data_IF_400894853100
#
_entry.id   IF_400894853100
#
_cell.length_a   1.000
_cell.length_b   1.000
_cell.length_c   1.000
_cell.angle_alpha   90.00
_cell.angle_beta   90.00
_cell.angle_gamma   90.00
#
_symmetry.space_group_name_H-M   'P 1'
#
loop_
_entity.id
_entity.type
_entity.pdbx_description
1 polymer ?
#
# COMPACT_ATOMS: atom_id res chain seq x y z
N UNK A 1 -7.91 -13.96 -10.30
CA UNK A 1 -8.49 -12.88 -9.30
C UNK A 1 -8.21 -11.86 -10.71
N UNK A 2 -9.28 -11.13 -11.41
CA UNK A 2 -8.45 -9.96 -12.57
C UNK A 2 -9.62 -8.92 -11.77
N UNK A 3 -8.00 -7.65 -11.38
CA UNK A 3 -8.04 -6.52 -10.44
C UNK A 3 -8.22 -5.06 -12.09
N UNK A 4 -7.99 -5.95 -13.30
CA UNK A 4 -8.57 -4.72 -14.59
C UNK A 4 -9.89 -4.06 -13.99
N UNK A 5 -11.03 -4.81 -13.76
CA UNK A 5 -12.44 -3.71 -13.60
C UNK A 5 -12.70 -2.80 -12.81
N UNK A 6 -11.33 -3.41 -11.56
CA UNK A 6 -11.78 -2.33 -11.17
C UNK A 6 -10.49 -0.98 -11.04
N UNK A 7 -9.48 -1.28 -11.48
CA UNK A 7 -8.21 -0.34 -12.31
C UNK A 7 -8.96 0.31 -13.06
N UNK A 8 -9.88 0.24 -13.61
CA UNK A 8 -10.42 0.83 -14.84
C UNK A 8 -11.51 1.68 -14.47
N UNK A 9 -12.45 1.48 -13.39
CA UNK A 9 -12.91 2.30 -12.90
C UNK A 9 -12.07 3.56 -12.20
N UNK A 10 -11.62 3.32 -11.49
CA UNK A 10 -10.44 4.14 -10.60
C UNK A 10 -10.30 5.34 -11.95
N UNK A 11 -9.69 5.05 -13.22
CA UNK A 11 -9.28 5.67 -13.79
C UNK A 11 -10.11 6.35 -15.12
N UNK A 12 -11.71 6.43 -13.96
CA UNK A 12 -12.74 6.63 -14.99
C UNK A 12 -12.83 8.63 -15.55
N UNK A 13 -11.84 8.91 -14.43
CA UNK A 13 -11.78 10.49 -14.36
C UNK A 13 -10.74 10.96 -15.31
N UNK A 14 -9.67 10.13 -15.81
CA UNK A 14 -8.54 10.46 -16.63
C UNK A 14 -9.07 10.60 -18.13
N UNK A 15 -8.25 11.67 -18.35
CA UNK A 15 -8.39 11.84 -19.87
C UNK A 15 -7.87 10.59 -20.72
N UNK A 16 -9.12 9.97 -21.98
CA UNK A 16 -9.49 9.44 -22.49
C UNK A 16 -8.17 8.68 -23.33
N UNK A 17 -7.02 9.51 -23.56
CA UNK A 17 -5.81 9.36 -24.71
C UNK A 17 -4.69 8.55 -23.01
N UNK A 18 -4.95 9.58 -21.69
CA UNK A 18 -3.79 8.97 -20.66
C UNK A 18 -4.68 7.58 -20.45
N UNK A 19 -5.91 7.45 -20.03
CA UNK A 19 -6.43 6.61 -19.48
C UNK A 19 -6.14 4.88 -20.31
N UNK A 20 -6.44 5.31 -21.61
CA UNK A 20 -6.29 4.08 -22.70
C UNK A 20 -4.23 3.67 -22.75
N UNK A 21 -3.55 4.95 -22.48
CA UNK A 21 -2.24 4.33 -22.53
C UNK A 21 -2.35 3.83 -21.11
N UNK A 22 -2.33 4.07 -19.91
CA UNK A 22 -2.54 3.36 -18.82
C UNK A 22 -2.95 2.33 -18.58
N UNK A 23 -4.29 1.77 -19.41
CA UNK A 23 -5.07 0.37 -18.88
C UNK A 23 -4.28 -0.82 -20.56
N UNK A 24 -3.40 -0.08 -21.46
CA UNK A 24 -2.86 -1.07 -22.38
C UNK A 24 -1.62 -1.50 -21.90
N UNK A 25 -1.38 -0.68 -21.24
CA UNK A 25 0.18 -1.29 -20.15
C UNK A 25 -0.32 -2.11 -18.97
N UNK A 26 -1.48 -1.86 -18.66
CA UNK A 26 -1.59 -2.74 -17.05
C UNK A 26 -0.90 -3.86 -16.42
N UNK A 27 -0.22 -4.07 -15.51
CA UNK A 27 -0.28 -5.05 -15.48
C UNK A 27 0.25 -4.96 -13.37
N UNK A 28 0.30 -5.91 -13.11
CA UNK A 28 0.97 -6.09 -11.52
C UNK A 28 2.16 -6.01 -11.30
N UNK A 29 2.43 -5.26 -10.52
CA UNK A 29 4.17 -4.44 -10.27
C UNK A 29 4.51 -4.70 -9.23
N UNK A 30 4.08 -4.50 -8.10
CA UNK A 30 4.85 -5.04 -6.69
C UNK A 30 3.24 -5.90 -5.88
N UNK A 31 3.55 -6.40 -4.96
CA UNK A 31 2.64 -7.31 -4.07
C UNK A 31 3.22 -7.63 -2.47
N UNK A 32 2.33 -7.15 -1.96
CA UNK A 32 2.66 -7.42 -0.35
C UNK A 32 1.64 -7.89 0.48
N UNK A 33 2.06 -8.55 1.37
CA UNK A 33 0.79 -9.20 2.33
C UNK A 33 1.16 -8.73 3.59
N UNK A 34 0.48 -8.35 4.30
CA UNK A 34 0.76 -7.86 5.56
C UNK A 34 -1.02 -7.66 6.21
N UNK A 35 -1.15 -8.16 7.75
CA UNK A 35 -1.93 -8.09 8.81
C UNK A 35 -3.96 -8.60 7.97
N UNK A 36 -3.24 -9.74 7.32
CA UNK A 36 -4.46 -10.40 6.66
C UNK A 36 -5.30 -10.08 5.35
N UNK A 37 -4.00 -8.86 4.80
CA UNK A 37 -4.69 -8.17 3.45
C UNK A 37 -3.49 -8.32 2.24
N UNK A 38 -3.60 -8.39 1.44
CA UNK A 38 -2.76 -8.48 0.09
C UNK A 38 -3.14 -7.05 -0.84
N UNK A 39 -2.16 -6.51 -0.26
CA UNK A 39 -1.55 -5.29 -1.45
C UNK A 39 -0.90 -5.40 -2.36
N UNK A 40 -1.42 -4.51 -3.56
CA UNK A 40 -1.32 -4.82 -4.88
C UNK A 40 -1.12 -3.29 -5.94
N UNK A 41 0.32 -3.18 -5.92
CA UNK A 41 0.88 -2.21 -6.65
C UNK A 41 0.44 -2.26 -8.43
N UNK A 42 0.53 -1.46 -9.06
CA UNK A 42 -0.42 -1.86 -10.65
C UNK A 42 0.65 -0.93 -11.48
N UNK A 43 1.20 -0.92 -12.64
CA UNK A 43 2.07 0.20 -14.28
C UNK A 43 1.27 1.26 -13.98
N UNK A 44 -0.26 1.20 -13.65
CA UNK A 44 -1.08 3.19 -13.77
C UNK A 44 -1.16 3.53 -12.59
N UNK A 45 -0.34 2.87 -11.54
CA UNK A 45 -0.13 3.73 -10.45
C UNK A 45 -1.19 3.63 -9.24
N UNK A 46 -2.19 2.87 -9.40
CA UNK A 46 -3.35 2.37 -8.61
C UNK A 46 -3.00 1.43 -7.29
N UNK A 47 -3.40 1.60 -6.22
CA UNK A 47 -2.82 0.49 -5.25
C UNK A 47 -4.45 -0.32 -4.70
N UNK A 48 -4.03 -0.90 -5.08
CA UNK A 48 -5.48 -1.84 -4.49
C UNK A 48 -4.93 -3.02 -3.67
N UNK A 49 -5.91 -3.17 -2.32
CA UNK A 49 -6.15 -4.02 -1.06
C UNK A 49 -6.80 -5.08 -1.13
N UNK A 50 -6.94 -5.95 -0.94
CA UNK A 50 -8.03 -7.34 -0.49
C UNK A 50 -7.68 -7.47 0.50
N UNK A 51 -8.95 -8.11 1.03
CA UNK A 51 -8.87 -8.96 2.30
C UNK A 51 -8.63 -10.22 2.07
N UNK A 52 -7.69 -11.17 2.57
CA UNK A 52 -7.80 -12.27 2.28
C UNK A 52 -8.70 -13.38 3.40
N UNK A 53 -9.70 -13.80 2.82
CA UNK A 53 -10.65 -14.72 4.09
C UNK A 53 -9.67 -15.95 4.51
N UNK A 54 -9.75 -16.25 5.71
CA UNK A 54 -9.33 -17.29 6.79
C UNK A 54 -9.31 -18.58 5.67
N UNK A 55 -8.21 -18.47 4.88
CA UNK A 55 -8.20 -20.11 4.43
C UNK A 55 -8.17 -21.17 5.46
N UNK A 56 -8.89 -22.37 5.74
CA UNK A 56 -8.37 -23.68 6.12
C UNK A 56 -7.35 -24.55 5.65
N UNK A 57 -6.99 -25.07 6.04
CA UNK A 57 -5.53 -25.86 5.65
C UNK A 57 -6.27 -26.87 4.34
N UNK A 58 -7.17 -27.33 4.43
CA UNK A 58 -7.37 -28.18 3.30
C UNK A 58 -7.99 -27.58 2.08
N UNK A 59 -7.83 -26.67 2.18
CA UNK A 59 -8.24 -25.75 0.59
C UNK A 59 -7.36 -25.45 -0.52
N UNK A 60 -7.09 -25.77 -1.30
CA UNK A 60 -6.37 -25.86 -2.63
C UNK A 60 -6.33 -24.91 -3.31
N UNK A 61 -7.70 -24.43 -3.58
CA UNK A 61 -8.12 -22.95 -4.59
C UNK A 61 -9.44 -22.32 -3.81
N UNK A 62 -9.38 -21.19 -3.38
CA UNK A 62 -10.26 -20.09 -3.29
C UNK A 62 -11.11 -19.67 -4.78
N UNK A 63 -12.46 -20.14 -4.13
CA UNK A 63 -13.31 -20.40 -5.00
C UNK A 63 -13.73 -19.21 -5.33
N UNK A 64 -14.86 -18.62 -4.08
CA UNK A 64 -14.63 -16.96 -3.99
C UNK A 64 -13.75 -15.60 -3.98
N UNK A 65 -14.01 -15.25 -5.04
CA UNK A 65 -13.37 -13.81 -5.45
C UNK A 65 -13.43 -13.26 -4.32
N UNK A 66 -12.43 -12.42 -3.22
CA UNK A 66 -12.45 -11.42 -2.45
C UNK A 66 -12.70 -10.21 -2.76
N UNK A 67 -13.13 -9.41 -2.17
CA UNK A 67 -13.90 -8.10 -2.50
C UNK A 67 -12.38 -6.96 -2.24
N UNK A 68 -12.20 -6.07 -3.73
CA UNK A 68 -11.19 -5.30 -3.97
C UNK A 68 -11.28 -3.95 -3.69
N UNK A 69 -10.79 -3.49 -2.81
CA UNK A 69 -10.64 -1.73 -2.82
C UNK A 69 -9.78 -1.28 -3.60
N UNK A 70 -9.64 0.06 -4.13
CA UNK A 70 -8.74 0.60 -4.37
C UNK A 70 -8.43 1.90 -3.62
N UNK A 71 -7.03 2.31 -3.09
CA UNK A 71 -7.07 3.49 -2.63
C UNK A 71 -7.60 4.64 -3.50
N UNK A 72 -7.77 5.53 -2.96
CA UNK A 72 -8.25 7.08 -3.61
C UNK A 72 -7.54 7.46 -4.08
N UNK A 73 -5.66 7.90 -3.67
CA UNK A 73 -4.95 8.20 -3.70
C UNK A 73 -4.02 6.76 -4.47
N UNK A 74 -2.75 7.17 -5.27
CA UNK A 74 -2.08 6.43 -6.20
C UNK A 74 -0.56 7.59 -6.21
N UNK A 75 0.24 6.45 -7.24
CA UNK A 75 0.98 7.37 -8.37
C UNK A 75 0.73 7.65 -9.64
N UNK A 76 0.73 8.75 -10.47
CA UNK A 76 0.67 9.18 -11.17
C UNK A 76 1.27 7.80 -12.53
N UNK A 77 2.49 7.41 -11.87
CA UNK A 77 3.09 6.39 -12.94
C UNK A 77 3.07 5.37 -12.30
N UNK A 78 4.23 3.96 -12.27
CA UNK A 78 4.40 2.64 -11.83
C UNK A 78 4.42 2.85 -10.17
N UNK A 79 3.86 1.44 -9.53
CA UNK A 79 3.97 1.34 -8.03
C UNK A 79 5.39 0.32 -8.07
N UNK A 80 6.29 0.71 -8.01
CA UNK A 80 7.11 0.21 -8.21
C UNK A 80 7.42 -0.86 -7.23
N UNK A 81 7.49 -0.34 -5.98
CA UNK A 81 7.21 -1.28 -4.35
C UNK A 81 6.72 -1.45 -3.54
N UNK A 82 5.95 -1.97 -2.64
CA UNK A 82 5.09 -2.10 -1.74
C UNK A 82 5.94 -2.96 -0.32
N UNK A 83 6.14 -2.12 0.62
CA UNK A 83 6.25 -2.59 1.79
C UNK A 83 6.26 -2.29 3.38
N UNK A 84 6.36 -3.25 4.76
CA UNK A 84 4.95 -2.94 5.60
C UNK A 84 6.18 -2.55 6.60
N UNK A 85 5.71 -1.71 7.23
CA UNK A 85 6.95 -1.21 8.65
C UNK A 85 5.52 -1.33 9.78
N UNK A 86 5.76 -2.11 10.81
CA UNK A 86 5.94 -2.22 12.06
C UNK A 86 6.64 -1.75 12.95
N UNK A 87 4.90 -0.21 13.52
CA UNK A 87 5.96 0.37 14.43
C UNK A 87 4.88 -0.38 16.01
N UNK A 88 4.92 -1.10 16.00
CA UNK A 88 4.45 -2.06 17.87
C UNK A 88 5.75 -1.33 18.91
N UNK A 89 5.88 -1.13 19.68
CA UNK A 89 6.77 -0.94 20.57
C UNK A 89 7.98 -2.40 20.26
N UNK A 90 7.48 -3.34 20.65
CA UNK A 90 7.98 -4.60 19.72
C UNK A 90 9.11 -4.93 18.61
N UNK A 91 8.50 -4.24 17.73
CA UNK A 91 8.98 -4.23 16.27
C UNK A 91 10.35 -3.12 16.72
N UNK A 92 9.99 -1.87 17.22
CA UNK A 92 11.27 -0.99 17.13
C UNK A 92 11.79 -1.44 18.18
N UNK A 93 11.75 -2.15 19.35
CA UNK A 93 12.57 -2.54 20.38
C UNK A 93 13.74 -3.65 19.71
N UNK A 94 13.24 -4.54 18.47
CA UNK A 94 14.03 -5.82 17.69
C UNK A 94 14.97 -4.68 16.83
N UNK A 95 14.16 -3.49 16.29
CA UNK A 95 15.16 -2.84 15.30
C UNK A 95 16.34 -1.79 15.70
N UNK A 96 16.22 -1.49 17.18
CA UNK A 96 17.47 -0.72 17.91
C UNK A 96 18.30 -1.68 18.14
N UNK A 97 17.82 -3.33 18.70
CA UNK A 97 19.22 -4.43 18.46
C UNK A 97 20.00 -4.79 17.57
N UNK A 98 19.58 -4.25 16.65
CA UNK A 98 20.31 -4.61 15.33
C UNK A 98 21.89 -3.26 14.80
N UNK A 99 21.67 -2.15 16.01
CA UNK A 99 22.66 -1.22 15.94
C UNK A 99 23.32 -1.35 17.31
N UNK A 100 22.96 -2.33 18.17
CA UNK A 100 24.06 -2.26 19.07
C UNK A 100 24.35 -3.50 19.17
N UNK A 101 26.00 -3.80 18.59
CA UNK A 101 26.83 -4.57 18.89
C UNK A 101 27.92 -3.87 20.27
N UNK A 102 27.29 -3.71 21.34
CA UNK A 102 28.09 -2.56 22.30
C UNK A 102 27.23 -2.99 23.64
N UNK A 103 28.08 -4.11 24.52
CA UNK A 103 28.41 -3.72 25.88
C UNK A 103 27.04 -3.26 26.90
N UNK A 104 26.78 -4.25 27.57
CA UNK A 104 26.11 -4.11 28.98
C UNK A 104 25.23 -2.90 29.58
N UNK A 105 24.10 -3.44 29.94
CA UNK A 105 24.07 -3.11 31.31
C UNK A 105 22.43 -3.50 31.50
N UNK A 106 22.22 -4.31 32.53
CA UNK A 106 20.86 -4.87 33.26
C UNK A 106 20.14 -3.76 33.80
N UNK A 107 19.29 -3.18 33.79
CA UNK A 107 18.62 -2.29 34.73
C UNK A 107 17.98 -1.38 33.56
N UNK A 108 16.83 -2.17 33.58
CA UNK A 108 15.40 -1.29 33.13
C UNK A 108 14.26 -1.83 33.22
N UNK A 109 13.91 -1.60 34.82
CA UNK A 109 12.32 -1.77 35.05
C UNK A 109 10.92 -2.09 34.11
N UNK A 110 10.77 -3.38 34.99
CA UNK A 110 9.14 -3.59 34.84
C UNK A 110 8.15 -2.40 35.04
N UNK A 111 8.03 -2.08 33.87
CA UNK A 111 6.60 -1.06 34.08
C UNK A 111 5.88 -2.28 33.50
N UNK A 112 4.57 -2.81 34.76
CA UNK A 112 3.24 -3.48 34.10
C UNK A 112 3.04 -2.94 32.85
N UNK A 113 2.88 -3.18 31.43
CA UNK A 113 1.92 -2.29 30.23
C UNK A 113 0.98 -3.26 30.42
N UNK A 114 0.09 -2.42 30.31
CA UNK A 114 -1.10 -3.79 29.72
C UNK A 114 -1.15 -4.11 28.70
N UNK A 115 -0.85 -5.64 28.43
CA UNK A 115 -0.49 -6.67 27.54
C UNK A 115 -1.50 -6.16 25.99
N UNK A 116 -2.65 -5.75 26.30
CA UNK A 116 -3.39 -5.32 25.39
C UNK A 116 -3.36 -4.70 24.48
N UNK A 117 -3.01 -3.00 25.40
CA UNK A 117 -1.89 -1.83 24.50
C UNK A 117 -1.08 -2.36 24.02
N UNK A 118 -0.51 -2.57 24.50
CA UNK A 118 0.81 -3.06 23.67
C UNK A 118 0.77 -3.69 22.66
N UNK A 119 -0.35 -4.08 21.94
CA UNK A 119 -0.77 -5.76 21.05
C UNK A 119 -1.41 -4.69 19.67
N UNK A 120 -1.92 -3.57 19.88
CA UNK A 120 -2.00 -2.64 18.58
C UNK A 120 -1.03 -1.68 18.60
N UNK A 121 -0.61 -2.91 17.50
CA UNK A 121 0.70 -2.19 16.65
C UNK A 121 -0.14 -1.59 15.26
N UNK A 122 0.83 -0.20 15.28
CA UNK A 122 0.27 0.68 14.13
C UNK A 122 1.38 0.04 13.41
N UNK A 123 1.00 -0.81 11.68
CA UNK A 123 1.22 -0.87 11.01
C UNK A 123 1.41 -0.36 9.73
N UNK A 124 2.03 -0.12 8.67
CA UNK A 124 2.20 0.98 7.89
C UNK A 124 2.40 0.17 6.35
N UNK A 125 1.35 0.51 5.63
CA UNK A 125 2.01 -0.10 4.08
C UNK A 125 2.75 1.04 3.61
N UNK A 126 4.02 1.34 3.17
CA UNK A 126 4.74 2.36 2.41
C UNK A 126 4.62 1.75 0.77
N UNK A 127 4.24 2.46 0.11
CA UNK A 127 4.58 2.60 -1.90
C UNK A 127 5.42 3.52 -2.02
N UNK A 128 6.15 2.85 -2.75
CA UNK A 128 7.06 3.97 -3.28
C UNK A 128 6.79 3.64 -5.33
N UNK A 129 6.81 4.78 -6.13
CA UNK A 129 6.58 5.13 -7.25
C UNK A 129 6.95 6.21 -8.50
N UNK A 130 5.90 7.05 -9.11
CA UNK A 130 6.18 8.25 -9.73
C UNK A 130 5.07 8.81 -9.59
N UNK A 131 4.85 9.73 -9.31
CA UNK A 131 4.45 11.07 -8.76
C UNK A 131 3.19 10.94 -8.12
N UNK A 132 2.21 11.40 -7.33
CA UNK A 132 1.04 11.35 -6.94
C UNK A 132 -0.54 11.81 -7.03
N UNK A 133 -1.40 10.75 -7.85
CA UNK A 133 -2.30 11.19 -8.07
C UNK A 133 -3.76 10.73 -6.97
N UNK A 134 -4.84 11.64 -6.84
CA UNK A 134 -5.76 11.82 -6.33
C UNK A 134 -6.72 11.38 -7.79
N UNK A 135 -7.16 10.01 -7.68
CA UNK A 135 -8.31 9.60 -8.54
C UNK A 135 -9.78 10.28 -7.83
N UNK A 136 -9.63 11.23 -7.32
CA UNK A 136 -11.31 11.90 -6.30
C UNK A 136 -11.69 12.99 -7.45
N UNK A 137 -10.70 13.67 -7.59
CA UNK A 137 -10.42 14.94 -8.55
C UNK A 137 -10.62 15.24 -9.48
N UNK A 138 -10.44 14.52 -10.07
CA UNK A 138 -10.21 14.55 -11.90
C UNK A 138 -11.34 15.06 -13.05
N UNK A 139 -12.47 15.38 -12.18
CA UNK A 139 -13.89 15.15 -12.82
C UNK A 139 -14.02 16.88 -13.16
N UNK A 140 -12.91 17.91 -12.81
CA UNK A 140 -13.73 19.26 -12.29
C UNK A 140 -12.81 20.12 -12.69
N UNK A 141 -11.11 19.93 -13.10
CA UNK A 141 -10.28 21.19 -13.54
C UNK A 141 -9.88 20.65 -14.90
N UNK A 142 -10.51 21.60 -16.06
CA UNK A 142 -10.35 22.08 -17.17
C UNK A 142 -8.65 22.91 -17.38
N UNK A 143 -8.58 23.11 -16.13
CA UNK A 143 -7.61 24.76 -16.36
C UNK A 143 -6.67 24.22 -15.07
N UNK A 144 -5.88 23.29 -14.73
CA UNK A 144 -5.09 23.53 -13.40
C UNK A 144 -3.80 22.93 -14.21
N UNK A 145 -2.75 23.89 -14.29
CA UNK A 145 -1.40 23.95 -14.57
C UNK A 145 -0.77 22.78 -14.01
N UNK A 146 -0.95 22.25 -13.13
CA UNK A 146 -0.18 21.25 -12.28
C UNK A 146 -0.44 19.84 -12.62
N UNK A 147 -1.13 19.99 -13.80
CA UNK A 147 -1.25 18.30 -14.34
C UNK A 147 0.24 17.75 -15.15
N UNK A 148 0.57 16.95 -14.68
CA UNK A 148 1.90 16.45 -15.14
C UNK A 148 2.82 16.72 -14.78
N UNK A 149 3.36 17.81 -13.57
CA UNK A 149 4.15 18.73 -12.92
C UNK A 149 4.70 17.58 -11.90
N UNK A 150 4.44 16.45 -11.55
CA UNK A 150 5.03 16.23 -10.41
C UNK A 150 5.06 14.27 -10.86
N UNK A 151 4.62 13.64 -12.47
CA UNK A 151 4.65 12.61 -12.97
C UNK A 151 6.21 12.16 -12.70
N UNK A 152 7.08 12.44 -12.55
CA UNK A 152 8.48 12.17 -12.58
C UNK A 152 9.25 12.33 -11.21
N UNK A 153 8.77 12.51 -9.90
CA UNK A 153 8.50 12.65 -8.95
C UNK A 153 8.98 11.34 -8.29
N UNK A 154 10.04 11.12 -7.62
CA UNK A 154 9.75 9.54 -6.88
C UNK A 154 8.80 9.65 -5.29
N UNK A 155 7.64 9.85 -5.28
CA UNK A 155 7.03 9.51 -4.37
C UNK A 155 6.57 8.30 -3.41
N UNK A 156 6.91 9.11 -1.70
CA UNK A 156 6.49 7.72 -0.60
C UNK A 156 5.18 8.19 -0.51
N UNK A 157 4.26 6.74 -0.42
CA UNK A 157 2.96 7.22 0.30
C UNK A 157 2.57 6.18 1.29
N UNK A 158 1.95 6.20 2.06
CA UNK A 158 1.84 5.48 3.56
C UNK A 158 0.28 5.55 3.83
N UNK A 159 0.14 4.24 4.11
CA UNK A 159 -1.57 3.60 4.39
C UNK A 159 -1.37 2.72 5.78
N UNK A 160 -2.21 3.34 7.00
CA UNK A 160 -2.24 2.50 7.78
C UNK A 160 -3.63 1.41 7.44
N UNK A 161 -2.39 0.21 8.34
CA UNK A 161 -3.24 -0.73 8.00
C UNK A 161 -3.95 -1.28 9.63
#
# INVERSE_FOLDING_TARGET
MNISPIVTKTLAGCDDIIRQHKLACLRVTALLCCKEQLWVGTSAGAIVHVAIPHVPPNVSRLTATPNMTVCQMGHCGQCRFLTSVDLSPAALSRANSFGSSGLGDGSRRRMSLNVAALQQGKVYVISGGDGFEDFHDMTTDEGDDSIGREDSANYLLFWHV
#
